data_IF_548580493831
#
_entry.id   IF_548580493831
#
_cell.length_a   1.000
_cell.length_b   1.000
_cell.length_c   1.000
_cell.angle_alpha   90.00
_cell.angle_beta   90.00
_cell.angle_gamma   90.00
#
_symmetry.space_group_name_H-M   'P 1'
#
loop_
_entity.id
_entity.type
_entity.pdbx_description
1 polymer ?
#
# COMPACT_ATOMS: atom_id res chain seq x y z
N UNK A 1 56.42 34.31 -26.04
CA UNK A 1 55.71 33.04 -25.14
C UNK A 1 54.84 33.29 -24.17
N UNK A 2 53.81 33.65 -24.69
CA UNK A 2 52.40 33.86 -23.39
C UNK A 2 52.59 32.49 -22.10
N UNK A 3 53.14 32.65 -21.16
CA UNK A 3 53.23 32.04 -19.92
C UNK A 3 52.08 31.98 -19.44
N UNK A 4 51.55 30.61 -19.53
CA UNK A 4 50.08 29.84 -18.89
C UNK A 4 50.01 30.12 -17.19
N UNK A 5 48.97 30.86 -16.66
CA UNK A 5 48.50 30.83 -15.36
C UNK A 5 48.40 29.32 -14.56
N UNK A 6 48.93 29.24 -13.36
CA UNK A 6 48.63 28.14 -12.54
C UNK A 6 48.01 28.02 -11.86
N UNK A 7 47.21 27.36 -11.14
CA UNK A 7 46.44 27.52 -9.86
C UNK A 7 47.09 26.85 -9.04
N UNK A 8 47.10 27.80 -7.62
CA UNK A 8 47.96 26.94 -6.09
C UNK A 8 47.81 25.51 -6.17
N UNK A 9 46.37 25.08 -5.81
CA UNK A 9 45.97 23.97 -5.80
C UNK A 9 45.90 22.84 -7.06
N UNK A 10 45.47 21.90 -7.05
CA UNK A 10 45.09 20.89 -7.93
C UNK A 10 43.79 21.07 -7.96
N UNK A 11 42.98 21.12 -9.03
CA UNK A 11 41.38 20.70 -9.73
C UNK A 11 40.58 20.00 -8.99
N UNK A 12 39.22 20.45 -8.02
CA UNK A 12 38.76 19.70 -7.07
C UNK A 12 37.72 18.39 -7.92
N UNK A 13 38.47 17.60 -9.59
CA UNK A 13 38.26 16.72 -9.78
C UNK A 13 39.19 15.39 -10.13
N UNK A 14 40.94 16.15 -10.01
CA UNK A 14 41.59 15.65 -10.14
C UNK A 14 42.10 15.03 -8.73
N UNK A 15 41.96 16.52 -7.54
CA UNK A 15 41.95 16.03 -6.17
C UNK A 15 41.08 14.80 -5.55
N UNK A 16 39.74 14.69 -5.99
CA UNK A 16 38.73 13.45 -5.48
C UNK A 16 38.83 12.37 -6.16
N UNK A 17 39.66 12.29 -7.43
CA UNK A 17 39.94 10.98 -8.40
C UNK A 17 41.69 10.94 -7.66
N UNK A 18 42.13 11.14 -7.09
CA UNK A 18 43.57 10.96 -6.84
C UNK A 18 44.17 11.27 -7.52
N UNK A 19 44.00 11.93 -8.96
CA UNK A 19 45.13 12.11 -10.24
C UNK A 19 45.98 13.05 -10.36
N UNK A 20 47.04 12.93 -10.95
CA UNK A 20 47.97 13.85 -11.29
C UNK A 20 46.85 15.26 -11.80
N UNK A 21 47.50 16.38 -11.66
CA UNK A 21 46.91 17.82 -12.10
C UNK A 21 47.54 18.84 -12.13
N UNK A 22 48.27 19.38 -13.97
CA UNK A 22 49.23 20.16 -14.14
C UNK A 22 48.84 21.69 -13.81
N UNK A 23 47.56 21.76 -13.19
CA UNK A 23 47.31 23.49 -12.71
C UNK A 23 47.09 24.22 -13.82
N UNK A 24 46.59 24.01 -14.90
CA UNK A 24 46.44 25.34 -15.64
C UNK A 24 45.29 25.86 -15.49
N UNK A 25 45.27 27.10 -15.52
CA UNK A 25 43.93 28.07 -15.67
C UNK A 25 43.69 28.09 -17.34
N UNK A 26 42.68 28.20 -17.98
CA UNK A 26 41.23 28.24 -16.48
C UNK A 26 41.28 26.69 -16.45
N UNK A 27 41.53 25.91 -16.82
CA UNK A 27 41.26 24.51 -17.06
C UNK A 27 42.20 23.34 -17.36
N UNK A 28 42.43 22.39 -16.73
CA UNK A 28 43.86 21.20 -16.47
C UNK A 28 43.42 20.15 -17.69
N UNK A 29 44.79 20.21 -18.32
CA UNK A 29 44.85 19.43 -19.49
C UNK A 29 44.26 18.11 -19.39
N UNK A 30 43.67 17.49 -18.06
CA UNK A 30 43.03 16.11 -18.04
C UNK A 30 41.63 16.61 -18.02
N UNK A 31 41.08 17.09 -17.65
CA UNK A 31 39.57 18.02 -17.81
C UNK A 31 38.87 18.19 -19.28
N UNK A 32 40.38 18.62 -19.79
CA UNK A 32 39.75 19.13 -21.46
C UNK A 32 39.50 17.92 -21.90
N UNK A 33 40.78 17.01 -21.83
CA UNK A 33 40.99 16.25 -22.61
C UNK A 33 39.68 14.64 -22.41
N UNK A 34 39.37 15.19 -21.21
CA UNK A 34 38.01 14.45 -20.92
C UNK A 34 36.44 15.18 -20.93
N UNK A 35 36.87 16.21 -21.63
CA UNK A 35 35.42 17.03 -21.82
C UNK A 35 34.40 17.45 -20.83
N UNK A 36 35.38 17.76 -19.34
CA UNK A 36 34.92 17.88 -18.18
C UNK A 36 35.05 19.27 -17.23
N UNK A 37 34.29 19.97 -16.61
CA UNK A 37 34.49 21.62 -16.37
C UNK A 37 35.49 21.49 -15.37
N UNK A 38 36.55 21.84 -15.33
CA UNK A 38 37.41 21.83 -14.57
C UNK A 38 37.16 22.84 -13.19
N UNK A 39 37.44 22.99 -12.11
CA UNK A 39 36.98 23.86 -10.72
C UNK A 39 38.12 23.97 -9.96
N UNK A 40 39.09 24.88 -9.71
CA UNK A 40 39.97 25.52 -8.67
C UNK A 40 39.17 25.98 -7.41
N UNK A 41 39.47 25.56 -6.20
CA UNK A 41 38.89 26.57 -5.13
C UNK A 41 38.02 25.56 -4.35
N UNK A 42 37.97 25.64 -2.83
CA UNK A 42 37.73 25.10 -2.02
C UNK A 42 38.01 25.52 -0.42
N UNK A 43 36.80 26.27 -0.06
CA UNK A 43 36.93 26.11 1.56
C UNK A 43 37.61 27.58 2.57
N UNK A 44 37.14 28.26 3.29
CA UNK A 44 37.36 29.31 3.59
C UNK A 44 36.02 30.20 4.44
N UNK A 45 36.03 30.07 5.91
CA UNK A 45 34.69 30.66 6.53
C UNK A 45 35.11 32.20 7.00
N UNK A 46 33.87 32.53 7.14
CA UNK A 46 33.23 34.02 8.00
C UNK A 46 33.09 35.24 7.14
N UNK A 47 31.76 35.79 7.05
CA UNK A 47 31.05 37.12 7.34
C UNK A 47 29.93 37.18 6.92
N UNK A 48 28.75 36.66 8.10
CA UNK A 48 27.20 37.38 8.11
C UNK A 48 26.56 37.51 7.24
N UNK A 49 24.86 37.70 7.32
CA UNK A 49 23.73 37.14 6.63
C UNK A 49 23.28 38.12 5.61
N UNK A 50 22.80 37.25 4.21
CA UNK A 50 21.39 37.80 4.03
C UNK A 50 20.28 36.67 3.76
N UNK A 51 19.24 36.82 4.34
CA UNK A 51 18.42 36.93 3.80
C UNK A 51 17.54 35.28 3.17
N UNK A 52 16.72 34.45 4.12
CA UNK A 52 15.79 33.80 3.21
C UNK A 52 15.63 33.84 1.29
N UNK A 53 16.23 32.69 0.77
CA UNK A 53 15.56 32.55 -0.25
C UNK A 53 16.24 30.97 -0.71
N UNK A 54 15.45 30.03 0.26
CA UNK A 54 15.75 28.44 -0.16
C UNK A 54 15.58 28.11 -2.00
N UNK A 55 16.59 27.89 -2.32
CA UNK A 55 16.80 27.63 -3.87
C UNK A 55 16.39 26.18 -3.41
N UNK A 56 15.20 26.27 -4.59
CA UNK A 56 14.59 24.93 -4.78
C UNK A 56 15.44 23.29 -4.68
N UNK A 57 16.66 23.48 -5.12
CA UNK A 57 17.26 22.12 -5.84
C UNK A 57 17.86 21.09 -4.81
N UNK A 58 18.32 21.92 -3.37
CA UNK A 58 18.58 21.13 -2.07
C UNK A 58 17.96 20.11 -1.78
N UNK A 59 16.82 20.35 -1.68
CA UNK A 59 15.98 19.34 -0.96
C UNK A 59 15.26 17.80 -1.66
N UNK A 60 16.56 17.31 -2.66
CA UNK A 60 16.50 16.01 -2.95
C UNK A 60 17.49 15.24 -2.08
N UNK A 61 17.65 15.36 -0.85
CA UNK A 61 18.14 13.82 -0.26
C UNK A 61 17.15 13.38 -0.03
N UNK A 62 16.93 12.39 -1.38
CA UNK A 62 15.87 10.79 -1.46
C UNK A 62 16.50 10.00 -0.18
N UNK A 63 15.29 9.41 0.43
CA UNK A 63 15.36 8.17 1.37
C UNK A 63 16.98 7.14 0.85
N UNK A 64 16.71 6.35 0.33
CA UNK A 64 17.45 5.66 -0.52
C UNK A 64 19.29 6.35 -0.34
N UNK A 65 19.47 7.51 -0.01
CA UNK A 65 20.75 7.78 0.77
C UNK A 65 21.11 7.63 1.88
N UNK A 66 20.22 7.07 2.86
CA UNK A 66 20.22 6.55 4.26
C UNK A 66 20.52 5.62 4.40
N UNK A 67 20.07 4.59 3.81
CA UNK A 67 19.60 2.86 3.87
C UNK A 67 21.15 1.98 3.57
N UNK A 68 22.28 3.17 3.35
CA UNK A 68 23.20 3.05 3.22
C UNK A 68 24.46 2.16 4.67
N UNK A 69 24.84 1.06 4.74
CA UNK A 69 25.20 0.18 5.69
C UNK A 69 25.79 0.91 6.71
N UNK A 70 26.04 2.13 6.80
CA UNK A 70 26.90 3.06 8.05
C UNK A 70 25.96 3.84 8.68
N UNK A 71 24.83 4.50 7.87
CA UNK A 71 24.06 5.63 8.61
C UNK A 71 22.75 4.71 9.92
N UNK A 72 22.17 3.63 9.78
CA UNK A 72 21.22 3.17 10.58
C UNK A 72 21.37 2.91 12.24
N UNK A 73 23.23 3.63 12.52
CA UNK A 73 23.08 3.03 14.09
C UNK A 73 22.72 4.72 15.18
N UNK A 74 22.50 5.65 14.44
CA UNK A 74 22.33 6.50 15.05
C UNK A 74 21.00 8.11 14.94
N UNK A 75 20.07 7.93 13.99
CA UNK A 75 19.05 8.58 14.00
C UNK A 75 17.96 7.97 14.70
N UNK A 76 17.28 8.44 15.60
CA UNK A 76 15.84 9.01 15.77
C UNK A 76 15.02 8.38 14.70
N UNK A 77 14.10 7.30 14.26
CA UNK A 77 13.99 7.26 13.25
C UNK A 77 12.23 8.06 13.33
N UNK A 78 11.47 8.30 14.31
CA UNK A 78 10.77 9.01 14.54
C UNK A 78 10.83 10.82 14.24
N UNK A 79 11.50 11.05 14.60
CA UNK A 79 12.05 12.65 14.21
C UNK A 79 11.69 12.65 13.01
N UNK A 80 12.97 12.19 11.98
CA UNK A 80 13.39 12.23 10.77
C UNK A 80 12.11 11.94 9.74
N UNK A 81 11.10 10.60 9.99
CA UNK A 81 10.02 10.27 8.90
C UNK A 81 9.00 11.33 9.33
N UNK A 82 8.88 11.80 10.51
CA UNK A 82 7.72 12.87 11.00
C UNK A 82 8.08 14.15 10.10
N UNK A 83 9.74 14.65 9.92
CA UNK A 83 9.80 15.46 9.25
C UNK A 83 9.80 15.71 7.86
N UNK A 84 10.17 14.67 7.35
CA UNK A 84 10.08 13.92 5.82
C UNK A 84 8.33 14.03 5.24
N UNK A 85 7.85 13.77 6.29
CA UNK A 85 6.47 13.41 5.66
C UNK A 85 5.75 15.34 5.54
N UNK A 86 6.40 15.80 6.97
CA UNK A 86 5.74 17.77 6.40
C UNK A 86 6.46 18.48 5.63
N UNK A 87 7.75 18.28 5.48
CA UNK A 87 8.71 18.42 4.44
C UNK A 87 7.69 18.22 3.02
N UNK A 88 7.43 16.31 2.51
CA UNK A 88 6.52 16.59 1.32
C UNK A 88 5.25 16.77 1.05
N UNK A 89 4.84 17.62 2.45
CA UNK A 89 3.37 18.09 2.12
C UNK A 89 3.46 19.60 1.89
N UNK A 90 4.68 19.76 2.33
CA UNK A 90 5.28 21.54 2.04
C UNK A 90 5.07 21.68 0.67
N UNK A 91 6.20 20.59 0.07
CA UNK A 91 6.25 21.00 -1.51
C UNK A 91 5.21 20.24 -2.42
N UNK A 92 4.30 19.45 -1.58
CA UNK A 92 2.83 19.12 -2.22
C UNK A 92 2.11 20.31 -2.31
N UNK A 93 1.96 21.50 -1.07
CA UNK A 93 1.24 22.24 -0.89
C UNK A 93 0.13 21.78 -0.16
N UNK A 94 -0.12 20.77 0.44
CA UNK A 94 -0.97 20.28 1.01
C UNK A 94 -1.09 20.35 2.36
N UNK A 95 -2.22 19.98 3.24
CA UNK A 95 -2.33 20.08 4.53
C UNK A 95 -2.76 18.30 4.84
N UNK A 96 -1.96 18.34 5.99
CA UNK A 96 -2.69 16.64 7.01
C UNK A 96 -4.00 16.53 6.89
N UNK A 97 -4.86 17.30 7.09
CA UNK A 97 -6.48 17.28 7.10
C UNK A 97 -6.73 16.78 5.72
N UNK A 98 -6.69 17.16 4.58
CA UNK A 98 -6.85 17.14 3.42
C UNK A 98 -6.73 16.14 3.08
N UNK A 99 -5.16 15.47 3.64
CA UNK A 99 -4.75 13.74 3.31
C UNK A 99 -5.36 12.90 3.73
N UNK A 100 -5.74 13.31 4.84
CA UNK A 100 -6.90 12.29 5.95
C UNK A 100 -8.59 12.54 5.31
N UNK A 101 -8.82 13.39 4.84
CA UNK A 101 -10.39 13.40 4.31
C UNK A 101 -10.46 12.57 2.99
N UNK A 102 -9.22 12.70 2.44
CA UNK A 102 -9.15 12.09 0.47
C UNK A 102 -8.82 10.54 1.06
N UNK A 103 -8.27 10.03 2.02
CA UNK A 103 -8.12 8.53 2.78
C UNK A 103 -9.58 8.42 2.95
N UNK A 104 -10.29 8.88 3.89
CA UNK A 104 -11.59 8.54 4.62
C UNK A 104 -12.82 8.15 3.64
N UNK A 105 -13.05 9.21 2.08
CA UNK A 105 -13.85 9.41 1.55
C UNK A 105 -13.21 8.16 -0.24
N UNK A 106 -11.87 7.56 -0.06
CA UNK A 106 -11.40 6.80 -0.94
C UNK A 106 -11.05 5.61 -0.73
N UNK A 107 -10.06 4.94 -0.23
CA UNK A 107 -9.33 3.72 0.67
C UNK A 107 -10.32 3.31 1.42
N UNK A 108 -10.45 4.02 2.62
CA UNK A 108 -11.67 3.40 3.79
C UNK A 108 -13.23 2.95 3.56
N UNK A 109 -13.45 3.39 2.08
CA UNK A 109 -14.89 3.13 1.77
C UNK A 109 -15.00 1.41 1.75
N UNK A 110 -14.13 0.84 1.09
CA UNK A 110 -14.16 -0.31 0.75
C UNK A 110 -13.10 -1.00 1.47
N UNK A 111 -11.36 -0.61 2.20
CA UNK A 111 -11.12 -1.29 2.79
C UNK A 111 -10.34 -0.90 3.95
N UNK A 112 -11.64 -0.43 5.07
CA UNK A 112 -11.62 0.42 6.15
C UNK A 112 -10.46 -0.03 7.35
N UNK A 113 -8.92 -0.42 7.24
CA UNK A 113 -8.26 -0.80 7.77
C UNK A 113 -7.41 -0.14 9.28
N UNK A 114 -7.89 1.72 9.01
CA UNK A 114 -8.00 2.38 10.32
C UNK A 114 -8.79 3.18 10.93
N UNK A 115 -8.95 2.78 12.21
CA UNK A 115 -10.20 3.34 12.68
C UNK A 115 -9.90 5.35 12.32
N UNK A 116 -10.92 6.13 12.31
CA UNK A 116 -10.94 7.42 11.85
C UNK A 116 -10.88 7.86 12.96
N UNK A 117 -11.38 7.79 13.87
CA UNK A 117 -11.20 9.10 15.13
C UNK A 117 -10.00 8.56 15.79
N UNK A 118 -9.50 7.59 15.93
CA UNK A 118 -8.01 7.26 16.56
C UNK A 118 -6.85 7.74 15.58
N UNK A 119 -7.19 7.85 14.11
CA UNK A 119 -6.31 8.37 13.00
C UNK A 119 -6.63 9.90 13.35
N UNK A 120 -7.58 10.57 13.53
CA UNK A 120 -7.66 12.14 13.58
C UNK A 120 -6.65 12.49 15.39
N UNK A 121 -6.92 11.91 16.20
CA UNK A 121 -6.57 12.32 17.36
C UNK A 121 -4.93 11.77 17.17
N UNK A 122 -4.20 10.62 16.77
CA UNK A 122 -2.87 10.33 16.55
C UNK A 122 -2.11 11.44 15.92
N UNK A 123 -2.83 12.13 14.91
CA UNK A 123 -1.93 13.06 13.71
C UNK A 123 -2.72 14.43 14.40
N UNK A 124 -3.22 15.15 15.56
CA UNK A 124 -3.06 16.24 16.18
C UNK A 124 -1.87 16.27 16.70
N UNK A 125 -1.50 14.90 17.55
CA UNK A 125 -0.55 14.97 18.22
C UNK A 125 0.75 14.77 17.65
N UNK A 126 0.93 14.70 16.24
CA UNK A 126 1.99 13.82 15.84
C UNK A 126 3.43 14.96 15.74
N UNK A 127 3.08 16.40 15.73
CA UNK A 127 3.66 17.33 15.46
C UNK A 127 4.03 17.65 17.17
N UNK A 128 3.71 17.06 18.05
CA UNK A 128 3.90 16.98 19.63
C UNK A 128 5.06 16.02 20.22
N UNK A 129 4.43 15.33 19.23
CA UNK A 129 4.77 13.91 19.84
C UNK A 129 5.26 12.80 18.34
N UNK A 130 6.60 13.02 17.81
CA UNK A 130 6.97 12.55 16.69
C UNK A 130 6.68 10.48 16.35
N UNK A 131 6.27 10.35 15.24
CA UNK A 131 6.11 8.85 15.19
C UNK A 131 6.26 8.46 13.87
N UNK A 132 7.42 7.19 13.96
CA UNK A 132 7.73 7.09 12.39
C UNK A 132 6.42 6.35 11.66
N UNK A 133 6.16 5.46 12.59
CA UNK A 133 4.98 4.33 12.13
C UNK A 133 4.01 4.94 11.35
N UNK A 134 3.16 6.26 11.96
CA UNK A 134 2.64 7.20 11.72
C UNK A 134 2.58 7.64 10.42
N UNK A 135 3.91 8.66 10.73
CA UNK A 135 4.13 9.60 9.53
C UNK A 135 4.25 8.39 7.98
N UNK A 136 4.99 7.24 8.04
CA UNK A 136 4.96 6.49 7.33
C UNK A 136 3.61 5.86 6.61
N UNK A 137 2.41 5.44 7.47
CA UNK A 137 1.46 5.64 6.98
C UNK A 137 0.73 6.58 6.04
N UNK A 138 0.73 7.81 6.66
CA UNK A 138 0.41 9.29 5.94
C UNK A 138 1.25 9.15 4.51
N UNK A 139 2.28 9.09 4.80
CA UNK A 139 3.04 8.95 3.38
C UNK A 139 2.66 8.08 2.29
N UNK A 140 2.32 6.93 2.54
CA UNK A 140 1.43 5.78 2.20
C UNK A 140 0.05 6.05 2.02
N UNK A 141 -0.55 6.87 2.71
CA UNK A 141 -1.89 7.28 2.18
C UNK A 141 -1.84 8.26 1.09
N UNK A 142 -0.58 9.12 1.41
CA UNK A 142 -0.64 10.50 0.33
C UNK A 142 -0.56 9.65 -1.34
N UNK A 143 0.46 8.36 -1.06
CA UNK A 143 0.63 8.31 -2.43
C UNK A 143 -0.31 7.05 -3.25
N UNK A 144 -1.85 6.70 -2.49
CA UNK A 144 -2.44 6.05 -2.87
C UNK A 144 -3.91 7.11 -2.82
N UNK A 145 -3.97 7.78 -2.91
CA UNK A 145 -5.29 8.97 -2.50
C UNK A 145 -5.12 9.80 -3.78
N UNK A 146 -6.32 9.94 -4.98
CA UNK A 146 -6.14 10.77 -5.90
C UNK A 146 -6.43 12.00 -5.65
N UNK A 147 -6.30 12.75 -4.67
CA UNK A 147 -7.03 13.84 -4.28
C UNK A 147 -5.33 15.28 -4.71
N UNK A 148 -5.35 15.28 -5.74
CA UNK A 148 -4.69 16.19 -6.43
C UNK A 148 -5.60 17.14 -6.98
N UNK A 149 -6.26 18.33 -6.96
CA UNK A 149 -7.24 19.39 -7.42
C UNK A 149 -6.25 19.87 -8.48
N UNK A 150 -7.05 19.97 -9.85
CA UNK A 150 -5.77 19.95 -11.20
C UNK A 150 -5.62 21.11 -11.69
N UNK A 151 -5.16 22.23 -10.26
CA UNK A 151 -4.61 23.50 -11.12
C UNK A 151 -2.96 23.18 -11.38
N UNK A 152 -2.35 22.52 -11.02
CA UNK A 152 -0.43 22.35 -10.91
C UNK A 152 0.03 21.21 -11.73
N UNK A 153 -1.01 20.11 -12.41
CA UNK A 153 -0.75 18.97 -12.83
C UNK A 153 0.83 18.49 -13.42
N UNK A 154 1.38 19.53 -14.24
CA UNK A 154 3.25 19.33 -14.35
C UNK A 154 4.12 18.81 -13.60
N UNK A 155 3.86 19.23 -12.42
CA UNK A 155 4.85 18.66 -11.06
C UNK A 155 4.62 17.95 -10.62
N UNK A 156 3.07 17.46 -10.48
CA UNK A 156 2.77 16.39 -9.91
C UNK A 156 3.33 15.05 -10.27
N UNK A 157 2.96 14.43 -11.59
CA UNK A 157 3.56 13.36 -12.22
C UNK A 157 5.09 13.00 -11.91
N UNK A 158 5.92 14.01 -12.06
CA UNK A 158 6.86 14.30 -11.73
C UNK A 158 7.50 13.48 -10.80
N UNK A 159 6.72 13.63 -9.25
CA UNK A 159 7.34 13.75 -8.16
C UNK A 159 6.65 12.38 -7.84
N UNK A 160 5.31 11.62 -8.22
CA UNK A 160 4.55 10.01 -7.84
C UNK A 160 6.29 9.57 -7.79
N UNK A 161 6.48 9.20 -8.84
CA UNK A 161 7.73 8.05 -9.00
C UNK A 161 8.94 8.29 -7.62
N UNK A 162 9.07 9.55 -7.46
CA UNK A 162 10.12 9.65 -6.09
C UNK A 162 9.43 9.59 -4.92
N UNK A 163 8.07 9.49 -4.75
CA UNK A 163 7.62 9.25 -3.70
C UNK A 163 6.80 7.82 -3.55
N UNK A 164 6.70 7.07 -4.40
CA UNK A 164 6.56 5.26 -4.63
C UNK A 164 8.40 5.15 -3.89
N UNK A 165 9.36 5.57 -3.94
CA UNK A 165 10.54 5.07 -3.96
C UNK A 165 11.15 5.04 -2.66
N UNK A 166 10.32 6.70 -1.65
CA UNK A 166 10.85 7.08 -0.60
C UNK A 166 9.57 6.44 0.35
N UNK A 167 8.40 5.60 -0.21
CA UNK A 167 7.51 4.96 0.91
C UNK A 167 8.43 3.53 0.66
N UNK A 168 8.59 3.00 -0.60
CA UNK A 168 9.37 1.88 -0.59
C UNK A 168 10.53 1.33 0.54
N UNK A 169 11.23 2.62 0.75
CA UNK A 169 12.58 2.70 1.54
C UNK A 169 11.73 3.08 3.20
N UNK A 170 11.20 3.98 3.24
CA UNK A 170 10.48 3.76 4.74
C UNK A 170 9.52 2.82 5.23
N UNK A 171 9.02 1.50 4.24
CA UNK A 171 8.46 0.45 4.55
C UNK A 171 9.74 -0.42 5.35
N UNK A 172 11.02 -0.90 4.25
CA UNK A 172 11.84 -1.21 4.78
C UNK A 172 12.21 -0.72 6.06
N UNK A 173 12.35 0.50 6.44
CA UNK A 173 12.65 0.92 7.73
C UNK A 173 12.00 0.48 8.91
N UNK A 174 10.70 0.16 8.52
CA UNK A 174 10.06 -0.07 9.63
C UNK A 174 10.09 -1.06 10.56
N UNK A 175 10.32 -2.21 9.15
CA UNK A 175 10.26 -3.71 9.08
C UNK A 175 11.14 -3.86 10.13
N UNK A 176 12.52 -3.25 10.19
CA UNK A 176 13.77 -3.67 11.26
C UNK A 176 13.31 -2.52 12.68
N UNK A 177 12.68 -1.15 12.65
CA UNK A 177 12.39 -0.57 13.50
C UNK A 177 11.34 -0.87 14.48
N UNK A 178 10.21 -1.09 14.02
CA UNK A 178 8.68 -1.25 14.40
C UNK A 178 8.75 -2.60 15.59
N UNK A 179 7.83 -1.46 16.98
CA UNK A 179 8.07 -2.71 17.68
C UNK A 179 6.25 -3.36 17.84
N UNK A 180 5.74 -2.44 17.13
CA UNK A 180 4.10 -2.85 17.19
C UNK A 180 3.54 -2.83 15.38
N UNK A 181 4.12 -3.69 15.04
CA UNK A 181 3.97 -3.87 13.38
C UNK A 181 2.40 -3.49 12.86
N UNK A 182 1.08 -3.06 13.53
CA UNK A 182 -0.29 -3.11 12.86
C UNK A 182 0.08 -1.84 11.79
N UNK A 183 1.20 -0.84 12.57
CA UNK A 183 0.42 0.23 11.39
C UNK A 183 1.71 -0.07 10.50
N UNK A 184 2.58 -0.67 10.36
CA UNK A 184 3.69 -1.39 9.35
C UNK A 184 3.38 -2.24 8.58
N UNK A 185 1.98 -2.75 9.07
CA UNK A 185 0.78 -3.96 8.08
C UNK A 185 0.33 -3.12 6.94
N UNK A 186 -0.47 -2.22 7.84
CA UNK A 186 -1.69 -1.35 7.23
C UNK A 186 -0.61 -0.24 6.52
N UNK A 187 0.67 0.36 6.21
CA UNK A 187 1.43 0.95 5.38
C UNK A 187 1.76 -0.03 4.37
N UNK A 188 2.12 -1.26 4.62
CA UNK A 188 2.34 -2.23 4.05
C UNK A 188 0.86 -2.77 2.54
N UNK A 189 -0.33 -2.81 3.62
CA UNK A 189 -1.40 -2.67 2.68
C UNK A 189 -1.33 -1.58 1.53
N UNK A 190 -1.37 -0.36 1.99
CA UNK A 190 -1.84 0.54 0.78
C UNK A 190 -0.48 0.64 -0.17
N UNK A 191 0.49 0.41 0.16
CA UNK A 191 1.69 0.06 -1.24
C UNK A 191 1.46 -1.06 -1.48
N UNK A 192 0.88 -2.38 -1.12
CA UNK A 192 0.81 -3.07 -2.38
C UNK A 192 -0.43 -2.93 -2.91
N UNK A 193 -1.99 -2.41 -2.75
CA UNK A 193 -2.89 -1.44 -3.53
C UNK A 193 -2.67 -0.32 -4.32
N UNK A 194 -1.22 0.10 -3.72
CA UNK A 194 -0.91 0.89 -5.20
C UNK A 194 0.07 0.10 -6.27
N UNK A 195 0.62 -0.86 -6.24
CA UNK A 195 1.88 -1.25 -6.55
C UNK A 195 0.60 -2.07 -7.53
N UNK A 196 -0.18 -2.68 -6.87
CA UNK A 196 -1.16 -3.65 -7.60
C UNK A 196 -2.30 -2.47 -8.76
N UNK A 197 -2.84 -1.10 -8.72
CA UNK A 197 -3.30 -0.16 -9.57
C UNK A 197 -1.98 0.39 -10.27
N UNK A 198 -0.97 0.18 -10.25
CA UNK A 198 -0.06 0.67 -11.41
C UNK A 198 0.54 -0.71 -11.80
N UNK A 199 0.02 -1.97 -11.83
CA UNK A 199 0.52 -3.07 -12.56
C UNK A 199 1.60 -3.77 -12.30
N UNK A 200 2.64 -3.16 -10.94
CA UNK A 200 3.47 -3.54 -10.25
C UNK A 200 2.97 -5.02 -9.58
N UNK A 201 2.75 -6.06 -10.26
CA UNK A 201 2.07 -7.48 -9.71
C UNK A 201 3.26 -8.41 -8.79
N UNK A 202 3.95 -8.26 -9.42
CA UNK A 202 5.84 -9.18 -8.51
C UNK A 202 5.80 -8.13 -7.05
N UNK A 203 6.03 -6.79 -7.12
CA UNK A 203 6.13 -6.08 -5.99
C UNK A 203 5.32 -6.10 -4.87
N UNK A 204 3.65 -5.94 -5.81
CA UNK A 204 2.55 -6.04 -4.72
C UNK A 204 2.34 -7.25 -4.28
N UNK A 205 3.01 -8.37 -4.89
CA UNK A 205 2.70 -9.75 -4.39
C UNK A 205 4.37 -9.96 -3.25
N UNK A 206 5.54 -9.38 -3.57
CA UNK A 206 6.56 -9.75 -2.54
C UNK A 206 6.16 -8.53 -0.90
N UNK A 207 5.46 -7.54 -1.22
CA UNK A 207 4.89 -6.27 -0.03
C UNK A 207 3.87 -7.12 0.56
N UNK A 208 3.05 -7.88 -0.05
CA UNK A 208 1.71 -8.37 0.75
C UNK A 208 2.58 -9.80 1.39
N UNK A 209 3.45 -10.37 0.85
CA UNK A 209 4.12 -11.91 1.31
C UNK A 209 4.88 -11.17 2.76
N UNK A 210 5.29 -9.93 2.56
CA UNK A 210 5.47 -9.26 4.28
C UNK A 210 5.07 -8.82 5.08
N UNK A 211 3.67 -8.46 4.31
CA UNK A 211 2.77 -7.84 5.34
C UNK A 211 1.84 -9.39 5.90
N UNK A 212 1.61 -10.34 5.22
CA UNK A 212 0.93 -11.52 5.60
C UNK A 212 2.02 -12.02 6.99
N UNK A 213 3.73 -12.25 6.80
CA UNK A 213 4.47 -12.66 7.68
C UNK A 213 4.26 -11.86 8.49
N UNK A 214 4.36 -10.61 8.90
CA UNK A 214 4.37 -9.52 9.95
C UNK A 214 2.95 -10.32 10.69
N UNK A 215 1.78 -10.09 10.15
CA UNK A 215 0.94 -10.35 10.49
C UNK A 215 0.68 -12.12 11.01
N UNK A 216 1.08 -13.20 10.75
CA UNK A 216 1.91 -14.48 11.58
C UNK A 216 2.39 -14.17 12.61
N UNK A 217 3.36 -13.51 12.81
CA UNK A 217 4.47 -13.02 13.96
C UNK A 217 3.44 -11.75 14.84
N UNK A 218 2.83 -11.29 14.18
CA UNK A 218 2.12 -10.53 15.37
C UNK A 218 0.67 -11.05 16.39
N UNK A 219 0.39 -12.05 15.75
CA UNK A 219 -0.57 -12.75 15.81
C UNK A 219 -1.95 -12.60 15.64
N UNK A 220 -2.55 -11.42 14.44
CA UNK A 220 -3.34 -10.64 14.11
C UNK A 220 -4.16 -12.04 13.37
N UNK A 221 -3.81 -12.97 12.77
CA UNK A 221 -4.71 -14.38 12.58
C UNK A 221 -5.67 -14.67 14.00
N UNK A 222 -5.09 -14.69 15.19
CA UNK A 222 -5.80 -15.64 16.15
C UNK A 222 -7.10 -14.30 16.75
N UNK A 223 -7.10 -13.13 16.83
CA UNK A 223 -7.78 -12.21 16.94
C UNK A 223 -9.23 -12.61 17.48
N UNK A 224 -9.95 -13.18 18.22
CA UNK A 224 -11.36 -13.78 18.14
C UNK A 224 -12.70 -13.00 18.78
N UNK A 225 -11.75 -11.76 19.50
CA UNK A 225 -12.90 -10.89 20.25
C UNK A 225 -12.51 -9.43 19.82
N UNK A 226 -13.93 -9.11 19.07
CA UNK A 226 -13.46 -7.50 18.95
C UNK A 226 -13.93 -6.46 19.92
N UNK A 227 -13.81 -6.10 20.95
CA UNK A 227 -14.55 -5.50 22.13
C UNK A 227 -14.03 -4.25 21.83
N UNK A 228 -12.98 -3.72 21.74
CA UNK A 228 -11.88 -2.50 21.61
C UNK A 228 -11.95 -2.31 20.01
N UNK A 229 -12.11 -0.97 19.70
CA UNK A 229 -11.46 -0.39 18.52
C UNK A 229 -10.36 -0.30 18.22
N UNK A 230 -9.30 -1.13 18.70
CA UNK A 230 -7.86 -1.59 18.55
C UNK A 230 -8.25 -3.12 18.38
N UNK A 231 -9.00 -3.69 18.68
CA UNK A 231 -9.50 -5.52 18.11
C UNK A 231 -9.82 -5.58 16.97
N UNK A 232 -10.96 -4.34 16.76
CA UNK A 232 -11.72 -4.31 15.51
C UNK A 232 -10.95 -4.31 14.24
N UNK A 233 -9.43 -3.59 14.48
CA UNK A 233 -8.57 -2.79 13.33
C UNK A 233 -7.94 -4.07 13.34
N UNK A 234 -7.10 -4.39 14.23
CA UNK A 234 -6.55 -5.69 13.82
C UNK A 234 -7.42 -6.70 13.14
N UNK A 235 -8.40 -7.04 13.79
CA UNK A 235 -9.39 -8.25 12.90
C UNK A 235 -9.57 -7.72 11.26
N UNK A 236 -9.88 -5.96 10.87
CA UNK A 236 -9.73 -5.40 9.66
C UNK A 236 -8.37 -5.57 8.85
N UNK A 237 -7.08 -5.34 10.06
CA UNK A 237 -6.28 -5.00 9.10
C UNK A 237 -5.75 -7.14 8.62
N UNK A 238 -6.22 -8.00 9.44
CA UNK A 238 -5.88 -8.89 8.65
C UNK A 238 -6.81 -9.91 7.93
N UNK A 239 -7.65 -9.37 7.76
CA UNK A 239 -8.95 -9.76 6.72
C UNK A 239 -8.51 -9.04 5.57
N UNK A 240 -7.94 -7.66 5.73
CA UNK A 240 -7.32 -6.82 4.36
C UNK A 240 -6.34 -7.78 3.95
N UNK A 241 -5.19 -8.64 4.31
CA UNK A 241 -4.28 -9.28 3.99
C UNK A 241 -4.99 -10.20 3.08
N UNK A 242 -6.13 -10.93 4.00
CA UNK A 242 -6.75 -12.36 3.47
C UNK A 242 -7.63 -11.94 1.90
N UNK A 243 -7.88 -10.96 1.93
CA UNK A 243 -8.91 -10.16 0.98
C UNK A 243 -7.95 -9.29 -0.17
N UNK A 244 -6.42 -9.23 0.20
CA UNK A 244 -5.67 -8.92 -1.24
C UNK A 244 -5.02 -10.31 -1.31
N UNK A 245 -4.21 -11.05 -1.02
CA UNK A 245 -3.87 -12.34 -0.99
C UNK A 245 -4.57 -13.02 -2.02
N UNK A 246 -6.47 -13.00 -1.79
CA UNK A 246 -7.76 -13.93 -2.82
C UNK A 246 -7.37 -13.18 -4.07
N UNK A 247 -7.47 -11.80 -3.66
CA UNK A 247 -7.64 -10.99 -4.90
C UNK A 247 -6.25 -11.09 -6.02
N UNK A 248 -5.37 -10.70 -5.29
CA UNK A 248 -3.79 -11.05 -6.33
C UNK A 248 -3.79 -12.13 -6.88
N UNK A 249 -4.00 -13.26 -6.36
CA UNK A 249 -4.01 -14.71 -7.08
C UNK A 249 -5.64 -14.70 -7.79
N UNK A 250 -6.73 -14.50 -8.06
CA UNK A 250 -7.01 -14.53 -8.94
C UNK A 250 -7.21 -13.40 -9.90
N UNK A 251 -6.84 -12.40 -9.90
CA UNK A 251 -6.74 -11.45 -11.00
C UNK A 251 -5.52 -11.95 -11.59
N UNK A 252 -4.73 -12.51 -11.01
CA UNK A 252 -3.44 -12.91 -11.21
C UNK A 252 -2.93 -14.26 -12.03
N UNK A 253 -4.11 -14.98 -12.62
CA UNK A 253 -4.34 -16.54 -12.86
C UNK A 253 -2.97 -17.13 -13.64
N UNK A 254 -2.31 -16.64 -14.46
CA UNK A 254 -1.20 -17.05 -15.20
C UNK A 254 0.09 -17.06 -14.65
N UNK A 255 -0.45 -16.69 -13.51
CA UNK A 255 1.26 -16.73 -12.32
C UNK A 255 0.98 -17.66 -11.58
N UNK A 256 2.29 -19.11 -11.43
CA UNK A 256 2.31 -20.09 -10.79
C UNK A 256 2.44 -19.54 -9.42
N UNK A 257 1.98 -18.42 -8.61
CA UNK A 257 2.00 -17.94 -7.01
C UNK A 257 0.92 -18.83 -6.26
N UNK A 258 1.91 -19.24 -4.88
CA UNK A 258 0.85 -19.80 -3.92
C UNK A 258 0.13 -18.48 -3.31
N UNK A 259 -0.91 -19.38 -2.59
CA UNK A 259 -1.83 -18.19 -1.43
C UNK A 259 -0.67 -17.93 -0.50
N UNK A 260 -0.53 -16.70 -0.25
CA UNK A 260 -0.05 -16.22 0.95
C UNK A 260 -0.28 -16.57 2.64
N UNK A 261 -2.19 -16.88 2.26
CA UNK A 261 -1.96 -17.02 4.11
C UNK A 261 -3.15 -18.27 3.77
N UNK A 262 -2.83 -19.33 4.61
CA UNK A 262 -3.19 -20.62 4.93
C UNK A 262 -4.78 -20.53 5.17
N UNK A 263 -5.51 -21.16 4.49
CA UNK A 263 -6.83 -21.63 4.36
C UNK A 263 -7.28 -21.40 6.35
N UNK A 264 -6.47 -22.56 6.86
CA UNK A 264 -6.99 -22.47 8.14
C UNK A 264 -6.84 -21.22 9.23
N UNK A 265 -6.55 -20.14 8.33
CA UNK A 265 -6.02 -18.61 8.87
C UNK A 265 -6.91 -17.84 8.70
N UNK A 266 -7.46 -17.92 8.16
CA UNK A 266 -8.30 -17.20 6.95
C UNK A 266 -9.43 -16.11 8.24
N UNK A 267 -9.74 -16.86 9.59
CA UNK A 267 -10.58 -16.41 10.56
C UNK A 267 -11.83 -16.71 10.14
N UNK A 268 -12.91 -16.61 10.99
CA UNK A 268 -14.56 -16.85 11.01
C UNK A 268 -14.78 -16.25 11.33
N UNK A 269 -15.10 -14.59 12.25
CA UNK A 269 -14.90 -13.73 12.77
C UNK A 269 -15.26 -12.92 11.73
N UNK A 270 -16.17 -12.41 11.11
CA UNK A 270 -16.07 -11.39 10.26
C UNK A 270 -16.19 -9.50 10.70
N UNK A 271 -15.59 -8.69 10.00
CA UNK A 271 -15.50 -7.35 10.32
C UNK A 271 -17.02 -6.70 10.65
N UNK A 272 -17.41 -6.01 11.99
CA UNK A 272 -18.40 -5.08 12.35
C UNK A 272 -19.09 -4.64 10.90
N UNK A 273 -19.97 -3.77 11.24
CA UNK A 273 -20.63 -2.89 9.74
C UNK A 273 -19.98 -1.52 10.34
N UNK A 274 -19.34 -0.84 8.57
CA UNK A 274 -18.58 0.36 8.58
C UNK A 274 -19.17 1.38 9.71
N UNK A 275 -20.52 1.43 9.80
CA UNK A 275 -20.83 3.21 10.30
C UNK A 275 -20.62 3.16 11.78
N UNK A 276 -20.67 2.04 11.71
CA UNK A 276 -20.50 1.27 13.66
C UNK A 276 -18.89 1.98 13.69
N UNK A 277 -18.11 1.04 13.05
CA UNK A 277 -17.19 1.18 13.05
C UNK A 277 -16.26 2.86 13.46
N UNK A 278 -16.82 3.59 12.57
CA UNK A 278 -16.58 4.92 11.88
C UNK A 278 -16.84 5.71 13.10
N UNK A 279 -17.94 5.37 13.77
CA UNK A 279 -18.09 6.30 14.98
C UNK A 279 -18.24 5.85 16.48
N UNK A 280 -17.99 5.26 16.82
CA UNK A 280 -17.98 4.16 17.79
C UNK A 280 -16.08 3.56 18.55
N UNK A 281 -16.08 3.86 19.47
CA UNK A 281 -14.54 3.28 20.19
C UNK A 281 -15.13 1.96 20.97
N UNK A 282 -15.95 1.80 21.71
CA UNK A 282 -16.70 0.47 22.40
C UNK A 282 -17.66 -0.31 21.99
N UNK A 283 -17.29 -1.95 21.77
CA UNK A 283 -18.28 -2.55 20.90
C UNK A 283 -18.39 -3.75 21.60
N UNK A 284 -18.28 -3.42 22.88
CA UNK A 284 -18.89 -4.63 24.29
C UNK A 284 -19.97 -5.02 23.94
N UNK A 285 -21.47 -4.79 23.53
CA UNK A 285 -22.96 -5.09 23.55
C UNK A 285 -23.19 -5.81 22.49
N UNK A 286 -22.20 -5.92 21.41
CA UNK A 286 -22.83 -6.41 20.07
C UNK A 286 -21.35 -7.43 19.89
N UNK A 287 -22.60 -8.65 19.25
CA UNK A 287 -21.55 -10.15 18.98
C UNK A 287 -20.69 -9.92 17.13
N UNK A 288 -19.80 -10.35 17.12
CA UNK A 288 -19.32 -10.29 15.59
C UNK A 288 -20.38 -11.47 14.74
N UNK A 289 -20.49 -10.85 13.35
CA UNK A 289 -21.08 -11.85 12.60
C UNK A 289 -19.93 -12.89 11.74
N UNK A 290 -20.11 -14.48 11.85
CA UNK A 290 -19.65 -14.99 11.01
C UNK A 290 -19.47 -15.52 9.95
N UNK A 291 -18.67 -16.07 9.60
CA UNK A 291 -18.42 -16.30 8.17
C UNK A 291 -19.24 -17.45 7.85
N UNK A 292 -20.43 -17.71 7.76
CA UNK A 292 -21.24 -18.37 7.79
C UNK A 292 -21.83 -18.77 6.37
N UNK A 293 -22.60 -20.16 6.11
CA UNK A 293 -23.63 -20.85 4.47
C UNK A 293 -24.66 -21.23 5.82
N UNK A 294 -25.90 -21.12 5.46
CA UNK A 294 -26.55 -19.64 4.69
C UNK A 294 -26.17 -18.15 5.27
N UNK A 295 -25.76 -17.49 5.17
CA UNK A 295 -25.84 -15.82 5.91
C UNK A 295 -27.37 -15.80 6.29
N UNK A 296 -27.93 -15.29 8.19
CA UNK A 296 -28.56 -15.11 8.23
C UNK A 296 -29.92 -13.90 7.63
N UNK A 297 -31.00 -14.11 6.75
CA UNK A 297 -32.06 -13.11 6.21
C UNK A 297 -32.07 -11.87 6.75
N UNK A 298 -31.27 -11.87 7.83
CA UNK A 298 -31.79 -10.62 8.81
C UNK A 298 -30.35 -10.11 9.02
N UNK A 299 -29.31 -10.19 8.55
CA UNK A 299 -28.14 -9.67 9.54
C UNK A 299 -27.49 -8.63 8.25
N UNK A 300 -27.99 -7.35 8.68
CA UNK A 300 -26.56 -6.45 7.62
C UNK A 300 -25.42 -6.26 8.08
N UNK A 301 -24.63 -6.43 6.70
CA UNK A 301 -23.28 -6.91 6.84
C UNK A 301 -23.27 -5.43 6.02
N UNK A 302 -21.74 -4.97 7.07
CA UNK A 302 -20.53 -3.82 6.42
C UNK A 302 -20.26 -4.25 4.74
N UNK A 303 -20.13 -2.85 4.03
CA UNK A 303 -19.70 -3.51 2.50
C UNK A 303 -18.29 -4.13 2.93
N UNK A 304 -17.26 -3.62 3.68
CA UNK A 304 -16.31 -4.68 3.86
C UNK A 304 -16.47 -6.31 4.16
N UNK A 305 -16.98 -6.29 4.97
CA UNK A 305 -17.72 -8.26 5.36
C UNK A 305 -18.36 -8.40 4.14
N UNK A 306 -19.25 -7.17 3.43
CA UNK A 306 -19.95 -8.34 2.32
C UNK A 306 -19.25 -8.62 1.21
N UNK A 307 -17.97 -7.63 0.83
CA UNK A 307 -16.84 -7.80 0.64
C UNK A 307 -15.85 -9.26 0.46
N UNK A 308 -15.62 -9.31 1.54
CA UNK A 308 -14.92 -10.85 2.24
C UNK A 308 -15.70 -11.65 2.12
N UNK A 309 -16.87 -11.80 2.32
CA UNK A 309 -18.35 -12.77 1.72
C UNK A 309 -18.29 -13.05 0.42
N UNK A 310 -18.00 -12.22 -0.43
CA UNK A 310 -18.39 -12.52 -2.05
C UNK A 310 -16.93 -13.06 -2.25
N UNK A 311 -15.92 -12.98 -1.55
CA UNK A 311 -14.54 -13.31 -2.15
C UNK A 311 -14.40 -14.39 -1.85
N UNK A 312 -14.93 -14.83 -0.80
CA UNK A 312 -14.83 -16.02 -0.02
C UNK A 312 -16.00 -17.61 -0.92
N UNK A 313 -17.17 -17.03 -1.32
CA UNK A 313 -17.68 -17.73 -2.15
C UNK A 313 -17.06 -18.05 -3.31
N UNK A 314 -16.64 -16.91 -4.34
CA UNK A 314 -15.75 -17.21 -5.10
C UNK A 314 -15.05 -18.79 -5.08
N UNK A 315 -13.76 -18.22 -3.44
CA UNK A 315 -12.77 -19.13 -3.56
C UNK A 315 -13.38 -20.98 -3.31
N UNK A 316 -14.99 -20.63 -2.92
CA UNK A 316 -15.62 -22.19 -2.72
C UNK A 316 -16.33 -22.86 -4.10
N UNK A 317 -16.43 -21.72 -5.28
CA UNK A 317 -16.52 -22.57 -6.46
C UNK A 317 -15.34 -22.93 -7.09
N UNK A 318 -14.79 -21.79 -6.58
CA UNK A 318 -12.90 -22.77 -7.40
C UNK A 318 -12.68 -23.33 -7.18
N UNK A 319 -12.90 -23.50 -5.23
CA UNK A 319 -12.29 -25.08 -5.13
C UNK A 319 -13.07 -26.08 -5.77
N UNK A 320 -14.41 -26.03 -5.81
CA UNK A 320 -15.26 -27.43 -6.03
C UNK A 320 -15.10 -26.98 -7.85
N UNK A 321 -14.96 -26.65 -8.84
CA UNK A 321 -14.59 -26.75 -10.06
C UNK A 321 -13.07 -26.81 -10.34
N UNK A 322 -12.26 -27.00 -9.71
CA UNK A 322 -10.79 -27.35 -9.71
C UNK A 322 -10.69 -28.69 -8.89
N UNK A 323 -11.88 -29.30 -8.40
CA UNK A 323 -11.37 -31.01 -8.25
C UNK A 323 -12.00 -31.74 -9.00
N UNK A 324 -11.11 -32.34 -9.78
CA UNK A 324 -11.29 -33.28 -10.61
C UNK A 324 -12.17 -34.44 -10.04
N UNK A 325 -12.61 -34.71 -8.70
CA UNK A 325 -13.41 -36.16 -7.82
C UNK A 325 -14.61 -35.58 -7.78
N UNK A 326 -15.20 -34.10 -8.39
CA UNK A 326 -16.83 -33.75 -8.29
C UNK A 326 -17.40 -33.97 -9.27
N UNK A 327 -18.04 -35.28 -8.83
CA UNK A 327 -19.52 -35.20 -10.10
C UNK A 327 -20.14 -34.33 -10.23
N UNK A 328 -21.34 -34.15 -11.13
CA UNK A 328 -22.55 -33.73 -11.63
C UNK A 328 -23.15 -33.75 -10.46
N UNK A 329 -23.56 -35.08 -9.62
CA UNK A 329 -24.95 -35.53 -9.16
C UNK A 329 -24.51 -35.18 -7.83
N UNK A 330 -23.35 -35.12 -7.49
CA UNK A 330 -23.07 -34.84 -5.83
C UNK A 330 -23.09 -32.97 -5.91
N UNK A 331 -23.04 -32.57 -6.83
CA UNK A 331 -23.23 -31.21 -6.68
C UNK A 331 -24.70 -30.91 -6.20
N UNK A 332 -25.99 -31.54 -6.18
CA UNK A 332 -27.24 -31.21 -5.93
C UNK A 332 -27.04 -31.51 -4.18
N UNK A 333 -25.84 -31.10 -3.55
CA UNK A 333 -25.37 -31.15 -2.17
C UNK A 333 -26.11 -29.69 -1.65
N UNK A 334 -26.64 -29.75 -0.62
CA UNK A 334 -27.24 -28.53 0.19
C UNK A 334 -26.62 -27.20 0.29
N UNK A 335 -25.13 -27.53 0.49
CA UNK A 335 -24.15 -26.84 0.40
C UNK A 335 -23.57 -25.73 -1.02
N UNK A 336 -23.54 -26.54 -1.81
CA UNK A 336 -23.66 -26.03 -3.12
C UNK A 336 -24.71 -24.98 -3.49
N UNK A 337 -26.11 -25.25 -3.35
CA UNK A 337 -27.14 -24.68 -3.67
C UNK A 337 -27.30 -23.69 -2.86
N UNK A 338 -26.53 -23.81 -1.62
CA UNK A 338 -26.60 -22.24 -0.36
C UNK A 338 -25.18 -21.59 -1.08
N UNK A 339 -23.96 -21.95 -1.97
CA UNK A 339 -23.12 -21.12 -2.41
C UNK A 339 -23.92 -20.82 -3.65
N UNK A 340 -24.36 -21.43 -4.53
CA UNK A 340 -25.42 -20.62 -5.55
C UNK A 340 -26.28 -19.29 -5.31
N UNK A 341 -27.01 -19.75 -4.34
CA UNK A 341 -27.89 -18.47 -3.97
C UNK A 341 -26.87 -17.35 -3.40
N UNK A 342 -26.00 -17.72 -2.46
CA UNK A 342 -25.06 -16.80 -2.35
C UNK A 342 -24.30 -15.70 -3.28
N UNK A 343 -24.29 -16.59 -4.32
CA UNK A 343 -23.18 -16.12 -5.50
C UNK A 343 -24.27 -15.09 -6.33
N UNK A 344 -25.87 -15.64 -6.48
CA UNK A 344 -26.93 -15.20 -6.97
C UNK A 344 -27.15 -13.95 -6.47
N UNK A 345 -27.31 -13.72 -5.02
CA UNK A 345 -27.40 -12.74 -4.37
C UNK A 345 -26.66 -11.79 -4.27
N UNK A 346 -25.25 -11.88 -4.09
CA UNK A 346 -24.23 -11.50 -3.85
C UNK A 346 -23.97 -10.16 -5.93
N UNK A 347 -23.83 -10.81 -6.71
CA UNK A 347 -24.41 -10.25 -7.71
C UNK A 347 -25.21 -9.68 -7.83
N UNK A 348 -26.35 -9.70 -7.81
CA UNK A 348 -27.91 -8.82 -7.36
C UNK A 348 -27.88 -7.94 -6.31
N UNK A 349 -27.35 -7.75 -5.37
CA UNK A 349 -27.04 -7.01 -4.32
C UNK A 349 -26.02 -5.81 -4.61
N UNK A 350 -24.80 -6.00 -5.64
CA UNK A 350 -24.16 -5.48 -6.62
C UNK A 350 -24.33 -4.45 -7.49
N UNK A 351 -24.91 -5.27 -8.03
CA UNK A 351 -25.76 -5.01 -9.16
C UNK A 351 -27.03 -3.36 -9.43
N UNK A 352 -27.49 -4.02 -8.28
CA UNK A 352 -29.07 -3.01 -7.51
C UNK A 352 -28.54 -1.80 -7.12
N UNK A 353 -26.89 -1.96 -6.07
CA UNK A 353 -26.19 -0.87 -5.70
C UNK A 353 -25.69 0.62 -6.79
N UNK A 354 -26.20 0.59 -7.66
CA UNK A 354 -26.11 1.44 -8.31
C UNK A 354 -24.68 1.70 -9.49
N UNK A 355 -25.02 2.18 -10.58
CA UNK A 355 -23.53 2.64 -11.47
C UNK A 355 -23.03 3.98 -10.46
N UNK A 356 -23.21 4.48 -9.57
CA UNK A 356 -22.20 5.61 -9.59
C UNK A 356 -21.15 4.58 -8.17
N UNK A 357 -21.25 3.85 -8.05
CA UNK A 357 -19.94 2.89 -7.42
C UNK A 357 -18.87 2.31 -8.03
N UNK A 358 -18.94 1.82 -9.36
CA UNK A 358 -18.14 0.99 -10.31
C UNK A 358 -16.94 1.67 -9.83
N UNK A 359 -16.85 2.66 -10.04
CA UNK A 359 -15.24 3.42 -9.95
C UNK A 359 -14.32 2.76 -9.23
N UNK A 360 -14.78 1.54 -8.38
CA UNK A 360 -13.67 1.11 -7.38
C UNK A 360 -13.29 -0.08 -8.27
N UNK A 361 -11.79 0.29 -8.41
CA UNK A 361 -11.96 -1.36 -9.54
C UNK A 361 -11.61 -2.78 -9.09
N UNK A 362 -11.76 -2.68 -7.64
CA UNK A 362 -11.92 -4.21 -7.09
C UNK A 362 -13.24 -4.86 -6.73
N UNK A 363 -13.89 -3.64 -6.80
CA UNK A 363 -15.96 -4.05 -6.62
C UNK A 363 -15.80 -5.07 -8.12
N UNK A 364 -15.20 -3.99 -8.95
CA UNK A 364 -16.00 -4.40 -10.59
C UNK A 364 -15.04 -5.95 -10.99
N UNK A 365 -13.97 -5.66 -10.53
CA UNK A 365 -12.84 -6.91 -10.92
C UNK A 365 -13.45 -8.39 -10.19
N UNK A 366 -14.27 -8.11 -8.90
CA UNK A 366 -14.84 -9.50 -8.24
C UNK A 366 -15.99 -9.93 -8.65
N UNK A 367 -16.84 -8.92 -8.94
CA UNK A 367 -17.57 -9.25 -10.23
C UNK A 367 -17.79 -9.53 -11.47
N UNK A 368 -16.84 -9.20 -12.25
CA UNK A 368 -16.30 -9.88 -13.48
C UNK A 368 -15.52 -10.77 -13.23
N UNK A 369 -15.09 -11.09 -12.27
CA UNK A 369 -14.36 -12.65 -12.05
C UNK A 369 -15.26 -13.54 -11.62
N UNK A 370 -16.01 -12.86 -10.92
CA UNK A 370 -17.56 -14.31 -10.60
C UNK A 370 -18.16 -14.55 -11.71
N UNK A 371 -18.74 -12.60 -12.77
CA UNK A 371 -19.26 -13.33 -14.20
C UNK A 371 -18.33 -14.24 -15.15
N UNK A 372 -16.83 -14.05 -15.46
CA UNK A 372 -16.22 -14.72 -16.56
C UNK A 372 -16.36 -16.18 -16.08
N UNK A 373 -15.94 -16.50 -14.86
CA UNK A 373 -16.07 -17.77 -14.47
C UNK A 373 -17.17 -18.35 -14.49
N UNK A 374 -18.24 -18.05 -14.31
CA UNK A 374 -19.98 -18.24 -14.33
C UNK A 374 -20.22 -18.94 -15.84
N UNK A 375 -19.70 -17.66 -16.97
CA UNK A 375 -19.60 -18.05 -18.06
C UNK A 375 -18.59 -19.03 -18.66
N UNK A 376 -17.44 -19.04 -18.54
CA UNK A 376 -16.37 -19.81 -18.65
C UNK A 376 -16.91 -21.22 -18.37
N UNK A 377 -17.16 -22.01 -17.17
CA UNK A 377 -17.72 -22.79 -16.69
C UNK A 377 -19.13 -23.68 -17.54
N UNK A 378 -19.76 -22.19 -18.32
CA UNK A 378 -21.12 -22.31 -18.33
C UNK A 378 -20.61 -23.14 -20.30
N UNK A 379 -19.50 -22.53 -20.58
CA UNK A 379 -19.33 -23.08 -22.27
C UNK A 379 -18.27 -24.33 -22.04
N UNK A 380 -17.58 -24.56 -20.78
CA UNK A 380 -17.26 -26.10 -20.76
C UNK A 380 -17.92 -26.91 -20.63
N UNK A 381 -18.55 -26.93 -20.07
CA UNK A 381 -20.17 -27.40 -19.84
C UNK A 381 -20.83 -27.48 -21.19
N UNK A 382 -21.39 -26.83 -21.93
CA UNK A 382 -21.67 -26.95 -23.15
C UNK A 382 -21.17 -27.87 -24.25
N UNK A 383 -19.50 -27.85 -23.95
CA UNK A 383 -18.71 -28.73 -25.15
C UNK A 383 -18.86 -30.34 -24.31
N UNK A 384 -18.83 -30.24 -23.28
CA UNK A 384 -18.49 -31.76 -22.62
C UNK A 384 -20.50 -32.27 -22.82
N UNK A 385 -21.26 -31.87 -22.96
CA UNK A 385 -23.01 -32.11 -23.64
C UNK A 385 -23.36 -32.61 -24.89
N UNK A 386 -21.80 -31.72 -25.44
CA UNK A 386 -21.80 -32.43 -26.87
C UNK A 386 -21.15 -33.17 -27.24
N UNK A 387 -20.48 -34.01 -26.31
CA UNK A 387 -19.62 -34.84 -26.45
C UNK A 387 -19.95 -36.19 -26.18
N UNK A 388 -20.74 -35.83 -25.22
CA UNK A 388 -21.97 -36.96 -25.00
C UNK A 388 -23.30 -37.53 -25.48
N UNK A 389 -23.34 -36.73 -26.40
CA UNK A 389 -24.46 -36.64 -27.35
C UNK A 389 -24.33 -37.03 -28.78
#
# INVERSE_FOLDING_TARGET
MSASALASNACYLCSMSKKSCDRTLPSCSRCIGRNITCHYGCSSTAQQPPSNDLNPKETRIGLASYLGPNVAKHQDPDGWLTSHLFATLRILNLQIEGVLDGYLRSIHEWIPIIHPISLKEQVSSLRSKPSAELACLLLHILLITPSFPSASGEHHETLLPSLYDDCKSSFLLLQTNSRRHLKTVQSGLLLAIYEQGRALMSDAYATLAICASLGYITNLHQSPCSVTAADEERLRVWWAVCFLDRLDFYTNWKSERAFLVHNSHIGRALPREDEVWSTHHDFSDSSLPLLSFPADEGQRYGLFASEIQALHALQCVMQLTRNPLVQLETLLDHESWKLDMLVQRKIRETLTLSWKRLEHQYTVVTIYLLEVDLSRSIQTWQLIDRQSA
#
